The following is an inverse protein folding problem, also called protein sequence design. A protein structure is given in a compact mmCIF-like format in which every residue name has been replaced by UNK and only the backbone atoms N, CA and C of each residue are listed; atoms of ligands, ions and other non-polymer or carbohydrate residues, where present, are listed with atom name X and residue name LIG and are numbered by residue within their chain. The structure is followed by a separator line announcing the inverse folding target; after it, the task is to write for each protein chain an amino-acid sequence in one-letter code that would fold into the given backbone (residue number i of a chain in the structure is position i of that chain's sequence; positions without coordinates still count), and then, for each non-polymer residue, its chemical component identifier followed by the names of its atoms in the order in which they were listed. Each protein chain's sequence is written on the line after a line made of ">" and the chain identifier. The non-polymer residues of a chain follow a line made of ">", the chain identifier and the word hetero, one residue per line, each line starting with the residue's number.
data_IF_572467686563
#
_entry.id   IF_572467686563
#
_cell.length_a   1.000
_cell.length_b   1.000
_cell.length_c   1.000
_cell.angle_alpha   90.00
_cell.angle_beta   90.00
_cell.angle_gamma   90.00
#
_symmetry.space_group_name_H-M   'P 1'
#
loop_
_entity.id
_entity.type
_entity.pdbx_description
1 polymer ?
#
# COMPACT_ATOMS: atom_id res chain seq x y z
N UNK A 1 6.94 -0.65 -10.35
CA UNK A 1 5.70 -1.64 -9.27
C UNK A 1 4.59 -2.08 -9.69
N UNK A 2 4.06 -3.48 -9.12
CA UNK A 2 2.35 -3.95 -8.93
C UNK A 2 1.96 -4.16 -7.90
N UNK A 3 0.48 -3.49 -7.81
CA UNK A 3 -0.18 -3.43 -7.08
C UNK A 3 -1.05 -4.83 -7.38
N UNK A 4 -1.43 -5.86 -6.79
CA UNK A 4 -2.26 -6.89 -6.69
C UNK A 4 -3.57 -6.39 -5.33
N UNK A 5 -4.61 -6.11 -6.11
CA UNK A 5 -5.59 -5.73 -5.39
C UNK A 5 -7.06 -6.54 -5.95
N UNK A 6 -8.14 -6.74 -5.33
CA UNK A 6 -9.85 -6.42 -5.96
C UNK A 6 -10.68 -5.49 -5.89
N UNK A 7 -11.60 -6.00 -6.82
CA UNK A 7 -12.51 -4.45 -7.75
C UNK A 7 -13.12 -3.90 -6.35
N UNK A 8 -13.06 -1.94 -6.38
CA UNK A 8 -13.47 -1.31 -5.30
C UNK A 8 -12.53 -1.64 -4.06
N UNK A 9 -11.52 -2.09 -4.03
CA UNK A 9 -11.10 -1.93 -2.59
C UNK A 9 -10.51 -0.63 -2.35
N UNK A 10 -10.69 0.21 -0.80
CA UNK A 10 -10.27 1.32 -0.99
C UNK A 10 -8.43 1.24 0.10
N UNK A 11 -8.83 0.37 0.20
CA UNK A 11 -7.44 0.71 1.03
C UNK A 11 -5.90 0.52 -0.37
N UNK A 12 -6.42 0.07 -1.30
CA UNK A 12 -5.85 0.28 -3.11
C UNK A 12 -5.61 1.16 -2.98
N UNK A 13 -6.63 2.36 -2.98
CA UNK A 13 -6.45 4.00 -3.64
C UNK A 13 -5.32 4.46 -2.89
N UNK A 14 -4.83 4.66 -1.59
CA UNK A 14 -3.89 5.45 -1.14
C UNK A 14 -2.24 5.00 -1.98
N UNK A 15 -2.16 3.84 -2.07
CA UNK A 15 -0.73 3.82 -3.24
C UNK A 15 -0.75 4.27 -4.66
N UNK A 16 -2.46 4.11 -4.94
CA UNK A 16 -2.92 4.47 -6.33
C UNK A 16 -2.58 5.98 -6.53
N UNK A 17 -2.76 6.75 -5.30
CA UNK A 17 -3.19 8.11 -5.11
C UNK A 17 -1.22 8.52 -5.34
N UNK A 18 -0.95 8.66 -4.21
CA UNK A 18 0.92 8.05 -4.14
C UNK A 18 1.08 8.36 -5.57
N UNK A 19 1.50 6.75 -5.80
CA UNK A 19 2.11 6.40 -7.27
C UNK A 19 1.80 7.67 -8.59
N UNK A 20 0.63 8.05 -8.30
CA UNK A 20 -0.25 8.88 -9.57
C UNK A 20 1.01 10.29 -9.15
N UNK A 21 0.80 10.58 -7.96
CA UNK A 21 1.24 11.94 -7.35
C UNK A 21 2.52 12.09 -7.71
N UNK A 22 3.36 10.88 -7.73
CA UNK A 22 5.19 11.06 -8.15
C UNK A 22 5.49 10.83 -9.66
N UNK A 23 4.27 10.70 -10.58
CA UNK A 23 4.27 9.99 -11.16
C UNK A 23 4.89 8.86 -12.02
N UNK A 24 5.00 7.45 -10.95
CA UNK A 24 5.11 6.66 -10.75
C UNK A 24 4.23 5.34 -11.16
N UNK A 25 4.74 4.87 -12.26
CA UNK A 25 3.93 3.26 -13.30
C UNK A 25 3.68 2.44 -12.11
N UNK A 26 2.47 2.34 -12.00
CA UNK A 26 2.10 1.81 -11.15
C UNK A 26 0.93 0.29 -11.99
N UNK A 27 1.33 -0.91 -12.09
CA UNK A 27 0.87 -1.56 -12.84
C UNK A 27 -0.31 -2.36 -12.36
N UNK A 28 -1.70 -2.07 -11.98
CA UNK A 28 -2.98 -2.76 -11.16
C UNK A 28 -3.13 -4.21 -11.64
N UNK A 29 -3.36 -5.14 -10.90
CA UNK A 29 -3.49 -6.31 -10.92
C UNK A 29 -4.82 -6.71 -10.20
N UNK A 30 -5.95 -7.21 -10.98
CA UNK A 30 -7.01 -7.40 -10.25
C UNK A 30 -7.34 -8.83 -9.75
N UNK A 31 -7.18 -9.38 -8.81
CA UNK A 31 -6.83 -10.73 -8.04
C UNK A 31 -8.02 -11.22 -7.36
N UNK A 32 -8.16 -12.63 -6.65
CA UNK A 32 -8.88 -12.85 -5.57
C UNK A 32 -8.51 -12.72 -4.41
N UNK A 33 -8.53 -12.49 -3.42
CA UNK A 33 -8.60 -12.64 -1.89
C UNK A 33 -7.84 -14.20 -2.03
N UNK A 34 -8.53 -15.20 -2.39
CA UNK A 34 -8.48 -16.73 -2.45
C UNK A 34 -6.86 -17.28 -3.38
N UNK A 35 -6.18 -15.77 -3.92
CA UNK A 35 -4.89 -16.05 -4.67
C UNK A 35 -3.51 -16.89 -3.73
N UNK A 36 -3.36 -17.60 -4.06
CA UNK A 36 -2.40 -18.74 -3.13
C UNK A 36 -1.08 -18.27 -2.98
N UNK A 37 -1.02 -16.95 -3.55
CA UNK A 37 0.19 -16.12 -3.74
C UNK A 37 0.38 -14.95 -2.49
N UNK A 38 -0.97 -14.76 -2.01
CA UNK A 38 -1.50 -13.39 -0.70
C UNK A 38 -1.77 -14.10 -0.04
N UNK A 39 -1.80 -15.46 0.60
CA UNK A 39 -2.43 -16.84 1.88
C UNK A 39 -1.33 -16.17 3.20
N UNK A 40 0.08 -15.13 3.18
CA UNK A 40 0.73 -15.13 4.76
C UNK A 40 0.79 -13.43 4.91
N UNK A 41 0.17 -12.51 4.87
CA UNK A 41 -1.23 -12.76 5.20
C UNK A 41 -2.47 -12.60 4.26
N UNK A 42 -3.32 -13.27 4.08
CA UNK A 42 -4.42 -13.44 3.69
C UNK A 42 -5.35 -12.10 3.55
N UNK A 43 -4.53 -10.68 2.86
CA UNK A 43 -5.15 -9.58 2.93
C UNK A 43 -4.71 -9.01 1.53
N UNK A 44 -5.73 -8.23 0.63
CA UNK A 44 -5.34 -7.36 -0.14
C UNK A 44 -5.46 -6.33 0.00
N UNK A 45 -4.53 -4.87 -0.13
CA UNK A 45 -3.70 -5.05 -1.21
C UNK A 45 -2.42 -5.45 -0.95
N UNK A 46 -1.43 -6.21 -1.98
CA UNK A 46 0.04 -6.56 -2.12
C UNK A 46 0.61 -5.34 -2.98
N UNK A 47 1.52 -4.50 -2.72
CA UNK A 47 2.28 -4.26 -3.24
C UNK A 47 3.58 -4.91 -3.66
N UNK A 48 4.03 -5.30 -4.64
CA UNK A 48 5.00 -5.96 -4.95
C UNK A 48 6.45 -4.88 -6.03
N UNK A 49 7.36 -4.34 -5.00
CA UNK A 49 8.88 -3.95 -5.66
C UNK A 49 9.37 -4.66 -7.07
N UNK A 50 10.00 -4.06 -7.90
CA UNK A 50 10.83 -4.36 -8.81
C UNK A 50 11.80 -5.49 -8.50
N UNK A 51 12.23 -5.30 -6.97
CA UNK A 51 13.30 -6.22 -6.26
C UNK A 51 12.34 -7.72 -5.95
N UNK A 52 11.16 -7.33 -6.49
CA UNK A 52 10.12 -8.77 -6.10
C UNK A 52 9.90 -8.77 -4.50
N UNK A 53 10.54 -7.73 -3.60
CA UNK A 53 9.51 -7.69 -2.14
C UNK A 53 8.19 -7.84 -2.27
N UNK A 54 7.80 -7.94 -1.30
CA UNK A 54 5.82 -7.78 -1.17
C UNK A 54 5.60 -6.81 -0.04
N UNK A 55 5.12 -5.70 -0.03
CA UNK A 55 4.02 -5.62 1.18
C UNK A 55 2.93 -5.81 1.39
N UNK A 56 2.21 -5.91 2.62
CA UNK A 56 0.68 -5.87 2.33
C UNK A 56 0.38 -4.77 3.75
N UNK A 57 1.28 -4.01 4.10
CA UNK A 57 0.65 -3.03 5.10
C UNK A 57 0.25 -2.04 3.80
N UNK A 58 -0.69 -1.26 3.77
CA UNK A 58 -1.11 -0.11 2.59
C UNK A 58 -0.43 1.03 3.06
N UNK A 59 -0.03 1.26 4.55
CA UNK A 59 0.48 2.05 4.50
C UNK A 59 2.30 2.42 4.83
N UNK A 60 2.71 1.32 4.64
CA UNK A 60 3.95 0.92 4.42
C UNK A 60 4.33 1.05 3.31
N UNK A 61 3.60 0.64 2.29
CA UNK A 61 3.30 0.79 0.62
C UNK A 61 3.14 1.91 0.42
N UNK A 62 2.25 2.78 0.65
CA UNK A 62 2.43 3.88 0.30
C UNK A 62 3.51 5.11 0.58
N UNK A 63 3.96 4.78 1.87
CA UNK A 63 5.22 5.52 2.45
C UNK A 63 6.47 5.12 1.75
N UNK A 64 6.56 4.03 1.18
CA UNK A 64 7.98 3.73 0.09
C UNK A 64 7.44 4.41 -1.07
N UNK A 65 6.44 4.58 -1.97
CA UNK A 65 5.99 5.07 -3.03
C UNK A 65 6.19 6.41 -3.13
N UNK A 66 5.95 6.89 -1.37
CA UNK A 66 5.97 8.85 -1.46
C UNK A 66 6.26 8.65 -0.13
N UNK A 67 7.62 8.74 -0.19
CA UNK A 67 8.66 9.29 0.80
C UNK A 67 8.50 10.16 1.60
N UNK A 68 8.19 10.73 2.82
CA UNK A 68 7.93 11.66 3.86
C UNK A 68 9.15 12.70 3.24
N UNK A 69 9.18 14.38 2.76
CA UNK A 69 9.71 15.67 2.52
C UNK A 69 10.62 15.29 3.84
N UNK A 70 11.67 15.81 3.83
CA UNK A 70 12.34 15.68 5.08
C UNK A 70 12.06 16.27 5.60
N UNK A 71 12.03 16.30 6.83
CA UNK A 71 11.67 16.83 8.08
C UNK A 71 10.53 16.59 8.66
N UNK A 72 9.98 15.83 7.93
CA UNK A 72 8.68 15.35 8.05
C UNK A 72 8.43 14.12 8.02
N UNK A 73 9.08 13.46 8.81
CA UNK A 73 9.12 11.42 8.53
C UNK A 73 8.59 11.59 9.76
N UNK A 74 8.66 12.26 10.75
CA UNK A 74 7.81 11.62 12.46
C UNK A 74 6.57 11.79 12.32
N UNK A 75 6.13 13.28 11.97
CA UNK A 75 4.95 13.33 11.60
C UNK A 75 3.89 12.72 10.71
N UNK A 76 4.66 11.93 9.42
CA UNK A 76 3.97 11.22 8.61
C UNK A 76 3.96 10.06 9.26
N UNK A 77 5.16 9.24 9.89
CA UNK A 77 4.80 8.37 10.89
C UNK A 77 3.53 8.32 11.99
N UNK A 78 3.95 9.32 12.87
CA UNK A 78 2.34 9.65 13.65
C UNK A 78 1.26 9.53 12.98
N UNK A 79 1.39 10.24 12.00
CA UNK A 79 -0.13 9.93 11.35
C UNK A 79 -0.44 8.90 10.22
N UNK A 80 0.27 7.98 10.12
CA UNK A 80 -0.08 7.34 9.46
C UNK A 80 -0.58 5.40 10.96
N UNK A 81 0.35 6.00 11.87
CA UNK A 81 0.35 4.83 13.07
C UNK A 81 -1.21 5.10 13.71
N UNK A 82 -1.28 6.44 14.05
CA UNK A 82 -2.78 6.86 14.28
C UNK A 82 -4.24 6.22 13.60
N UNK A 83 -4.01 6.17 12.30
CA UNK A 83 -4.96 5.96 11.49
C UNK A 83 -5.23 4.74 11.32
N UNK A 84 -4.00 3.82 10.94
CA UNK A 84 -3.87 1.87 11.46
C UNK A 84 -4.27 1.97 13.20
N UNK A 85 -4.42 2.68 14.22
CA UNK A 85 -4.65 2.04 15.19
C UNK A 85 -5.97 2.96 15.61
N UNK A 86 -6.73 3.81 14.78
CA UNK A 86 -7.79 4.69 15.54
C UNK A 86 -8.63 4.64 14.27
N UNK A 87 -8.68 5.07 12.87
CA UNK A 87 -9.04 5.59 12.37
C UNK A 87 -9.63 4.09 11.33
N UNK A 88 -8.79 3.16 10.81
CA UNK A 88 -8.90 1.65 10.21
C UNK A 88 -8.66 0.87 11.48
N UNK A 89 -9.52 0.89 12.29
CA UNK A 89 -9.56 -0.69 13.18
C UNK A 89 -9.89 -1.39 12.25
N UNK A 90 -9.05 -2.56 12.22
CA UNK A 90 -9.06 -3.78 11.49
C UNK A 90 -9.95 -4.89 12.70
#
# INVERSE_FOLDING_TARGET
>A
MKLYTNEGNPASLKIVIAASYVGEKLELNLVSVDDYRFQAPRRLPVLETESGCRLFSTNAASRLVLPPHPGCEIQVDQWLEWEAAQLQKI
#
